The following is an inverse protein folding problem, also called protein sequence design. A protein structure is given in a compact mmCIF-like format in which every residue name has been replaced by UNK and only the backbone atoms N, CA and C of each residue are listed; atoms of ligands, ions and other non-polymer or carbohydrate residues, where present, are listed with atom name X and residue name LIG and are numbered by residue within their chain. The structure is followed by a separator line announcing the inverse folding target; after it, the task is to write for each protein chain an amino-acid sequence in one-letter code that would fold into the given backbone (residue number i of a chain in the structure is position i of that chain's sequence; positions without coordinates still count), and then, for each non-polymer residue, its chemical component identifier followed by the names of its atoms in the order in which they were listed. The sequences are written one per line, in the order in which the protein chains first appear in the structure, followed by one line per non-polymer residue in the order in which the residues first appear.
data_IF_683534214152
#
_entry.id   IF_683534214152
#
_cell.length_a   1.000
_cell.length_b   1.000
_cell.length_c   1.000
_cell.angle_alpha   90.00
_cell.angle_beta   90.00
_cell.angle_gamma   90.00
#
_symmetry.space_group_name_H-M   'P 1'
#
loop_
_entity.id
_entity.type
_entity.pdbx_description
1 polymer ?
#
# COMPACT_ATOMS: atom_id res chain seq x y z
N UNK A 1 -22.27 64.39 5.00
CA UNK A 1 -21.67 63.04 5.05
C UNK A 1 -23.43 62.58 5.13
N UNK A 2 -23.75 61.68 3.97
CA UNK A 2 -25.30 61.35 4.58
C UNK A 2 -25.22 60.46 5.54
N UNK A 3 -26.39 60.08 6.12
CA UNK A 3 -26.96 59.45 7.52
C UNK A 3 -27.05 58.26 7.35
N UNK A 4 -27.27 58.21 5.73
CA UNK A 4 -27.22 56.51 5.39
C UNK A 4 -25.92 55.65 5.21
N UNK A 5 -25.34 56.77 4.70
CA UNK A 5 -23.60 55.91 4.61
C UNK A 5 -22.68 55.63 6.29
N UNK A 6 -23.26 56.32 7.10
CA UNK A 6 -22.62 56.14 8.95
C UNK A 6 -23.98 54.95 9.22
N UNK A 7 -24.95 54.62 8.61
CA UNK A 7 -25.72 53.44 9.07
C UNK A 7 -25.38 52.39 8.39
N UNK A 8 -25.05 52.44 6.80
CA UNK A 8 -24.54 51.01 6.24
C UNK A 8 -22.98 50.67 6.96
N UNK A 9 -22.27 52.07 7.69
CA UNK A 9 -20.87 51.34 7.88
C UNK A 9 -20.96 50.66 9.75
N UNK A 10 -22.40 50.89 9.77
CA UNK A 10 -22.58 50.12 11.33
C UNK A 10 -23.12 48.50 11.02
N UNK A 11 -23.78 48.07 10.02
CA UNK A 11 -24.73 46.71 9.97
C UNK A 11 -23.25 46.15 9.01
N UNK A 12 -22.71 44.90 9.23
CA UNK A 12 -21.87 44.44 8.83
C UNK A 12 -22.47 43.21 7.96
N UNK A 13 -22.76 43.65 6.87
CA UNK A 13 -23.54 43.24 5.93
C UNK A 13 -22.63 41.97 4.75
N UNK A 14 -21.31 42.05 5.06
CA UNK A 14 -20.72 41.33 4.73
C UNK A 14 -20.24 39.78 5.59
N UNK A 15 -20.84 40.30 7.12
CA UNK A 15 -20.15 39.27 7.80
C UNK A 15 -21.70 38.34 7.29
N UNK A 16 -22.77 39.08 7.82
CA UNK A 16 -23.91 38.17 7.49
C UNK A 16 -24.02 37.23 6.41
N UNK A 17 -23.31 37.65 4.75
CA UNK A 17 -23.25 37.13 3.41
C UNK A 17 -22.64 36.12 4.22
N UNK A 18 -21.31 36.17 4.35
CA UNK A 18 -20.50 34.67 5.36
C UNK A 18 -21.66 33.73 6.51
N UNK A 19 -22.04 34.48 7.49
CA UNK A 19 -22.71 33.90 8.59
C UNK A 19 -23.93 32.98 7.40
N UNK A 20 -24.33 33.60 6.09
CA UNK A 20 -25.09 32.77 5.16
C UNK A 20 -24.38 31.52 4.28
N UNK A 21 -23.58 31.89 4.17
CA UNK A 21 -22.56 30.43 3.58
C UNK A 21 -22.72 29.83 4.30
N UNK A 22 -22.46 29.97 5.95
CA UNK A 22 -22.15 29.30 6.72
C UNK A 22 -23.35 28.19 7.14
N UNK A 23 -24.42 29.06 7.16
CA UNK A 23 -26.06 28.45 7.55
C UNK A 23 -26.21 27.02 6.87
N UNK A 24 -25.82 27.65 5.45
CA UNK A 24 -26.51 27.08 3.96
C UNK A 24 -25.43 25.16 4.21
N UNK A 25 -24.36 25.71 4.63
CA UNK A 25 -23.48 24.31 4.93
C UNK A 25 -24.10 23.86 6.35
N UNK A 26 -24.02 24.49 7.15
CA UNK A 26 -25.03 23.08 8.75
C UNK A 26 -26.01 22.72 8.51
N UNK A 27 -26.75 23.07 6.88
CA UNK A 27 -28.04 22.39 6.91
C UNK A 27 -27.60 21.29 5.78
N UNK A 28 -26.96 21.18 5.53
CA UNK A 28 -26.11 20.40 4.06
C UNK A 28 -25.88 18.85 4.71
N UNK A 29 -26.52 17.89 4.03
CA UNK A 29 -25.56 16.96 3.97
C UNK A 29 -24.28 16.78 4.12
N UNK A 30 -23.72 15.69 5.00
CA UNK A 30 -22.03 15.46 5.33
C UNK A 30 -21.76 14.49 4.66
N UNK A 31 -20.82 14.61 3.76
CA UNK A 31 -20.07 13.80 3.14
C UNK A 31 -18.84 13.30 3.97
N UNK A 32 -18.84 13.14 5.03
CA UNK A 32 -18.13 11.99 6.00
C UNK A 32 -18.31 10.89 5.86
N UNK A 33 -17.38 9.42 6.23
CA UNK A 33 -17.75 8.32 6.19
C UNK A 33 -17.09 8.22 7.88
N UNK A 34 -17.82 7.16 8.58
CA UNK A 34 -18.05 6.69 9.56
C UNK A 34 -16.63 5.74 10.14
N UNK A 35 -15.57 5.94 10.15
CA UNK A 35 -14.43 5.40 10.06
C UNK A 35 -14.62 4.65 11.63
N UNK A 36 -14.27 2.99 12.20
CA UNK A 36 -13.95 2.46 10.96
C UNK A 36 -14.80 0.99 10.95
N UNK A 37 -15.83 1.67 10.99
CA UNK A 37 -17.19 0.50 10.36
C UNK A 37 -17.33 0.84 9.04
N UNK A 38 -17.04 2.09 8.60
CA UNK A 38 -17.29 2.17 7.02
C UNK A 38 -16.10 2.55 6.61
N UNK A 39 -15.45 1.64 5.57
CA UNK A 39 -13.83 1.89 4.65
C UNK A 39 -14.49 2.08 3.08
N UNK A 40 -13.65 3.73 2.82
CA UNK A 40 -13.75 3.94 1.50
C UNK A 40 -12.59 3.08 0.72
N UNK A 41 -13.43 2.18 -0.26
CA UNK A 41 -12.76 1.76 -1.06
C UNK A 41 -11.14 2.15 -1.96
N UNK A 42 -9.69 2.00 -2.07
CA UNK A 42 -8.71 2.25 -2.62
C UNK A 42 -8.99 2.06 -4.16
N UNK A 43 -8.56 2.52 -4.55
CA UNK A 43 -8.20 2.50 -6.63
C UNK A 43 -8.13 0.71 -6.78
N UNK A 44 -7.74 0.06 -7.57
CA UNK A 44 -7.25 -1.12 -8.23
C UNK A 44 -5.84 -0.92 -8.43
N UNK A 45 -5.27 -0.13 -8.45
CA UNK A 45 -3.65 0.31 -8.59
C UNK A 45 -3.56 1.65 -7.43
N UNK A 46 -3.90 0.93 -6.26
CA UNK A 46 -3.51 1.50 -5.19
C UNK A 46 -2.36 1.14 -4.74
N UNK A 47 -1.36 1.52 -4.19
CA UNK A 47 0.22 1.39 -3.34
C UNK A 47 0.10 0.82 -2.00
N UNK A 48 -0.58 -0.37 -1.41
CA UNK A 48 -0.46 -0.27 -0.19
C UNK A 48 0.51 -1.44 0.52
N UNK A 49 0.05 -1.91 1.31
CA UNK A 49 1.03 -3.27 1.80
C UNK A 49 1.71 -4.02 0.69
N UNK A 50 2.89 -4.17 1.28
CA UNK A 50 3.65 -5.35 0.39
C UNK A 50 2.85 -6.61 0.43
N UNK A 51 3.14 -7.23 -0.83
CA UNK A 51 2.63 -8.69 -1.29
C UNK A 51 4.22 -9.59 -1.81
N UNK A 52 4.64 -10.42 -1.17
CA UNK A 52 5.69 -11.26 -2.11
C UNK A 52 5.21 -12.98 -2.06
N UNK A 53 5.44 -13.37 -3.46
CA UNK A 53 6.07 -14.44 -3.71
C UNK A 53 7.33 -15.31 -3.51
N UNK A 54 7.42 -16.35 -2.42
CA UNK A 54 8.97 -16.79 -2.54
C UNK A 54 9.14 -18.04 -4.16
N UNK A 55 7.79 -18.99 -3.61
CA UNK A 55 7.98 -19.62 -5.46
C UNK A 55 8.01 -19.06 -6.62
N UNK A 56 7.78 -17.58 -7.08
CA UNK A 56 7.86 -16.54 -8.36
C UNK A 56 8.86 -15.77 -8.15
N UNK A 57 10.05 -15.66 -7.50
CA UNK A 57 10.93 -15.01 -7.23
C UNK A 57 12.60 -15.93 -7.63
N UNK A 58 12.67 -15.38 -8.75
CA UNK A 58 13.89 -16.17 -9.32
C UNK A 58 15.15 -15.28 -9.09
N UNK A 59 15.62 -14.81 -7.57
CA UNK A 59 16.56 -14.26 -6.96
C UNK A 59 17.62 -13.24 -7.63
N UNK A 60 16.75 -12.17 -8.88
CA UNK A 60 17.77 -11.07 -9.63
C UNK A 60 17.99 -9.98 -9.49
N UNK A 61 17.86 -9.86 -7.97
CA UNK A 61 17.87 -8.02 -7.68
C UNK A 61 17.40 -7.57 -8.19
N UNK A 62 16.68 -7.23 -8.96
CA UNK A 62 16.45 -5.82 -9.98
C UNK A 62 15.13 -5.40 -9.08
N UNK A 63 14.42 -5.90 -8.27
CA UNK A 63 13.68 -5.27 -7.33
C UNK A 63 14.67 -4.17 -6.55
N UNK A 64 15.77 -4.83 -5.89
CA UNK A 64 16.57 -4.27 -4.72
C UNK A 64 17.30 -3.28 -5.28
N UNK A 65 17.85 -3.25 -6.83
CA UNK A 65 18.33 -2.13 -7.76
C UNK A 65 17.49 -1.03 -7.91
N UNK A 66 16.48 -1.24 -8.20
CA UNK A 66 14.86 -0.39 -8.22
C UNK A 66 14.97 0.87 -7.46
N UNK A 67 15.10 0.04 -6.31
CA UNK A 67 14.66 0.56 -5.14
C UNK A 67 15.62 2.00 -4.97
N UNK A 68 15.26 3.49 -4.90
CA UNK A 68 15.66 4.50 -4.91
C UNK A 68 16.47 4.80 -3.78
N UNK A 69 15.77 4.29 -2.29
CA UNK A 69 16.49 4.45 -1.44
C UNK A 69 16.92 3.23 -0.50
N UNK A 70 17.16 1.89 -1.19
CA UNK A 70 17.70 0.82 -1.28
C UNK A 70 17.38 0.51 0.41
N UNK A 71 16.40 0.11 0.35
CA UNK A 71 15.53 -0.68 1.46
C UNK A 71 15.34 -2.35 1.54
N UNK A 72 15.79 -2.76 0.15
CA UNK A 72 15.46 -4.25 0.03
C UNK A 72 17.09 -4.83 0.02
N UNK A 73 16.75 -6.00 1.16
CA UNK A 73 17.73 -6.50 1.06
C UNK A 73 17.59 -8.26 1.14
N UNK A 74 17.98 -8.61 0.12
CA UNK A 74 17.88 -9.77 -0.66
C UNK A 74 19.14 -10.63 0.05
N UNK A 75 19.18 -11.69 0.17
CA UNK A 75 20.30 -13.01 0.24
C UNK A 75 19.97 -14.10 -0.51
N UNK A 76 20.89 -15.17 -0.85
CA UNK A 76 20.87 -16.16 -1.08
C UNK A 76 22.10 -16.83 -1.22
N UNK A 77 22.02 -18.36 -1.19
CA UNK A 77 22.45 -19.70 -1.42
C UNK A 77 22.88 -19.98 -3.10
N UNK A 78 24.18 -20.21 -3.30
CA UNK A 78 24.25 -21.80 -4.89
C UNK A 78 23.80 -22.64 -4.17
N UNK A 79 22.80 -23.50 -5.08
CA UNK A 79 22.41 -24.99 -4.55
C UNK A 79 23.18 -25.85 -5.53
N UNK A 80 24.00 -26.92 -5.31
CA UNK A 80 24.26 -27.33 -6.86
C UNK A 80 23.11 -28.69 -6.20
N UNK A 81 22.35 -28.90 -7.68
CA UNK A 81 21.55 -30.44 -8.20
C UNK A 81 21.84 -30.66 -9.15
N UNK A 82 21.25 -32.05 -9.51
CA UNK A 82 21.90 -32.94 -10.67
C UNK A 82 20.41 -33.32 -11.53
N UNK A 83 20.42 -33.04 -12.44
CA UNK A 83 19.44 -33.26 -13.81
C UNK A 83 20.05 -33.83 -15.14
N UNK A 84 19.60 -35.22 -15.27
CA UNK A 84 20.21 -36.40 -16.40
C UNK A 84 21.93 -36.18 -16.57
N UNK A 85 22.45 -36.08 -15.23
CA UNK A 85 23.98 -36.52 -15.03
C UNK A 85 24.70 -35.30 -14.88
N UNK A 86 23.93 -33.77 -15.22
CA UNK A 86 24.70 -32.53 -15.35
C UNK A 86 24.54 -32.10 -13.94
N UNK A 87 25.59 -31.54 -13.37
CA UNK A 87 25.59 -30.86 -12.51
C UNK A 87 25.06 -28.93 -12.63
N UNK A 88 23.96 -28.67 -11.99
CA UNK A 88 23.25 -27.78 -12.59
C UNK A 88 23.53 -26.70 -10.81
N UNK A 89 23.71 -25.44 -10.97
CA UNK A 89 23.59 -24.55 -9.91
C UNK A 89 22.06 -23.52 -9.76
N UNK A 90 21.58 -23.56 -9.23
CA UNK A 90 20.58 -22.51 -8.62
C UNK A 90 20.21 -21.58 -7.54
N UNK A 91 19.84 -20.53 -7.50
CA UNK A 91 20.31 -19.62 -6.36
C UNK A 91 19.04 -20.06 -5.68
N UNK A 92 18.97 -19.92 -4.35
CA UNK A 92 18.05 -20.09 -3.45
C UNK A 92 17.59 -18.99 -2.18
N UNK A 93 16.73 -18.63 -2.52
CA UNK A 93 16.48 -17.21 -1.63
C UNK A 93 16.76 -17.77 -0.24
N UNK A 94 17.59 -16.94 0.81
CA UNK A 94 17.59 -17.12 2.07
C UNK A 94 16.79 -15.75 2.96
N UNK A 95 17.34 -14.69 2.58
CA UNK A 95 16.49 -13.67 2.87
C UNK A 95 15.89 -12.49 2.12
N UNK A 96 15.01 -12.28 2.06
CA UNK A 96 14.24 -11.05 1.22
C UNK A 96 13.53 -9.87 2.92
N UNK A 97 14.15 -9.01 3.03
CA UNK A 97 13.67 -8.06 3.63
C UNK A 97 13.67 -6.66 3.56
N UNK A 98 12.55 -5.96 4.34
CA UNK A 98 11.98 -4.76 3.77
C UNK A 98 12.16 -3.63 4.61
N UNK A 99 12.88 -2.67 4.56
CA UNK A 99 12.77 -1.69 5.55
C UNK A 99 11.84 -0.29 5.59
N UNK A 100 10.58 -1.01 5.73
CA UNK A 100 9.75 -0.17 5.67
C UNK A 100 9.17 1.21 6.36
N UNK A 101 10.15 1.54 7.50
CA UNK A 101 10.13 2.58 8.13
C UNK A 101 10.80 3.82 7.17
N UNK A 102 11.46 3.47 6.09
CA UNK A 102 12.27 4.71 4.90
C UNK A 102 11.87 4.48 3.53
N UNK A 103 10.54 3.42 3.76
CA UNK A 103 9.79 3.14 2.36
C UNK A 103 8.48 4.63 2.13
N UNK A 104 8.92 5.09 0.57
CA UNK A 104 7.85 6.06 0.59
C UNK A 104 7.08 5.22 -0.78
N UNK A 105 6.73 3.87 -0.79
CA UNK A 105 5.42 3.19 -1.58
C UNK A 105 5.39 3.54 -2.88
N UNK A 106 6.61 4.00 -3.33
CA UNK A 106 6.84 4.53 -5.18
C UNK A 106 6.38 2.99 -5.78
N UNK A 107 6.22 2.22 -5.58
CA UNK A 107 6.00 0.97 -6.16
C UNK A 107 7.24 0.48 -7.11
N UNK A 108 8.14 0.97 -7.40
CA UNK A 108 9.11 0.74 -8.67
C UNK A 108 9.69 -0.68 -8.72
N UNK A 109 9.65 -1.32 -6.89
CA UNK A 109 10.06 -2.62 -7.09
C UNK A 109 8.87 -3.92 -7.97
N UNK A 110 7.70 -3.78 -7.95
CA UNK A 110 6.78 -3.99 -8.61
C UNK A 110 7.28 -4.11 -10.36
N UNK A 111 7.45 -2.85 -10.76
CA UNK A 111 7.45 -2.35 -11.99
C UNK A 111 8.68 -3.09 -12.44
N UNK A 112 9.79 -2.95 -11.68
CA UNK A 112 11.30 -3.79 -11.95
C UNK A 112 10.98 -5.34 -11.94
N UNK A 113 10.17 -6.21 -11.44
CA UNK A 113 10.09 -7.80 -10.94
C UNK A 113 10.09 -8.25 -12.78
N UNK A 114 11.04 -8.96 -13.14
CA UNK A 114 11.04 -9.33 -14.71
C UNK A 114 9.96 -11.24 -14.69
N UNK A 115 9.10 -11.46 -13.60
CA UNK A 115 8.42 -12.76 -13.11
C UNK A 115 7.34 -11.99 -13.71
N UNK A 116 6.11 -13.40 -14.66
CA UNK A 116 5.38 -12.62 -14.99
C UNK A 116 4.10 -14.07 -14.15
N UNK A 117 3.83 -14.27 -13.24
CA UNK A 117 3.36 -13.10 -12.09
C UNK A 117 4.38 -12.60 -11.58
N UNK A 118 4.34 -11.15 -10.95
CA UNK A 118 5.38 -10.29 -10.19
C UNK A 118 5.42 -11.06 -9.13
N UNK A 119 6.53 -11.22 -8.47
CA UNK A 119 6.89 -12.23 -7.05
C UNK A 119 6.87 -10.67 -5.99
N UNK A 120 6.87 -9.94 -5.97
CA UNK A 120 6.76 -8.35 -5.04
C UNK A 120 5.94 -7.61 -5.89
N UNK A 121 5.09 -7.29 -4.83
CA UNK A 121 4.32 -6.06 -5.51
C UNK A 121 3.83 -4.85 -4.17
N UNK A 122 3.16 -3.65 -4.62
CA UNK A 122 2.50 -3.31 -3.78
C UNK A 122 0.84 -2.55 -3.60
N UNK A 123 0.45 -3.29 -5.30
CA UNK A 123 -0.74 -3.10 -5.30
C UNK A 123 -1.73 -4.06 -4.93
N UNK A 124 -1.74 -3.57 -3.25
CA UNK A 124 -2.49 -4.02 -2.89
C UNK A 124 -3.86 -3.34 -2.04
N UNK A 125 -5.07 -3.38 -1.99
CA UNK A 125 -5.91 -1.94 -1.54
C UNK A 125 -6.11 -2.18 0.44
N UNK A 126 -4.88 -2.70 0.55
CA UNK A 126 -4.23 -3.33 2.04
C UNK A 126 -3.88 -1.57 2.85
N UNK A 127 -4.23 -0.62 3.50
CA UNK A 127 -3.15 0.53 3.84
C UNK A 127 -2.82 0.33 5.49
N UNK A 128 -3.54 -0.60 6.34
CA UNK A 128 -3.74 -0.10 7.77
C UNK A 128 -2.92 -1.55 8.38
N UNK A 129 -1.49 -0.85 7.87
CA UNK A 129 -0.01 -1.71 8.57
C UNK A 129 0.28 -0.77 9.99
N UNK A 130 -0.32 -0.05 10.80
CA UNK A 130 0.06 0.57 11.92
C UNK A 130 0.77 0.00 12.70
N UNK A 131 1.93 0.11 13.62
CA UNK A 131 2.42 -0.44 14.37
C UNK A 131 3.31 0.43 15.67
N UNK A 132 2.85 0.22 16.68
CA UNK A 132 3.27 -0.02 18.46
C UNK A 132 4.69 0.84 18.30
N UNK A 133 5.59 -0.56 17.95
CA UNK A 133 7.14 -0.75 17.60
C UNK A 133 7.64 -0.67 16.13
N UNK A 134 8.68 0.36 16.37
CA UNK A 134 9.24 0.65 15.09
C UNK A 134 10.17 -0.79 14.61
N UNK A 135 11.15 -1.55 15.19
CA UNK A 135 11.81 -1.95 14.53
C UNK A 135 11.15 -3.72 14.12
N UNK A 136 10.54 -4.20 15.04
CA UNK A 136 9.89 -5.07 15.27
C UNK A 136 8.94 -5.44 14.00
N UNK A 137 8.40 -4.28 13.61
CA UNK A 137 6.70 -4.39 13.02
C UNK A 137 7.07 -3.41 11.72
N UNK A 138 8.12 -2.90 11.73
CA UNK A 138 8.41 -1.93 10.31
C UNK A 138 9.25 -2.82 9.36
N UNK A 139 9.83 -3.29 10.05
CA UNK A 139 11.15 -4.00 9.10
C UNK A 139 10.05 -5.37 9.17
N UNK A 140 9.69 -5.43 7.30
CA UNK A 140 9.20 -6.99 7.05
C UNK A 140 10.17 -7.92 6.80
N UNK A 141 9.83 -8.67 7.11
CA UNK A 141 10.71 -10.37 6.75
C UNK A 141 10.11 -11.04 5.76
N UNK A 142 11.07 -12.07 5.04
CA UNK A 142 10.15 -12.61 4.18
C UNK A 142 8.63 -13.22 4.82
N UNK A 143 8.61 -13.46 5.86
CA UNK A 143 7.08 -14.07 6.29
C UNK A 143 6.12 -13.22 6.66
N UNK A 144 6.57 -12.48 6.57
CA UNK A 144 5.68 -11.40 7.08
C UNK A 144 5.14 -10.73 5.79
N UNK A 145 5.84 -10.91 4.57
CA UNK A 145 5.23 -10.49 3.52
C UNK A 145 4.27 -11.01 2.57
N UNK A 146 4.60 -12.66 3.21
CA UNK A 146 3.60 -13.72 2.93
C UNK A 146 2.20 -14.06 3.69
N UNK A 147 2.46 -13.41 4.99
CA UNK A 147 1.49 -13.77 5.91
C UNK A 147 0.46 -12.41 6.58
N UNK A 148 1.54 -11.11 6.32
CA UNK A 148 0.87 -10.30 7.02
C UNK A 148 0.52 -10.34 8.38
N UNK A 149 1.30 -11.12 9.07
CA UNK A 149 1.18 -11.06 10.43
C UNK A 149 0.70 -9.90 11.14
N UNK A 150 -0.42 -9.82 12.29
CA UNK A 150 -0.34 -8.48 12.70
C UNK A 150 -0.64 -7.27 11.90
N UNK A 151 -1.19 -7.75 10.51
CA UNK A 151 -2.07 -6.44 9.33
C UNK A 151 -3.46 -7.19 9.44
N UNK A 152 -4.54 -6.02 9.62
CA UNK A 152 -5.69 -6.28 9.09
C UNK A 152 -6.16 -5.80 7.67
N UNK A 153 -6.11 -6.71 6.93
CA UNK A 153 -6.25 -7.04 5.64
C UNK A 153 -7.76 -5.73 4.92
N UNK A 154 -7.82 -4.96 3.98
CA UNK A 154 -8.86 -4.84 3.67
C UNK A 154 -9.80 -5.56 3.38
N UNK A 155 -11.19 -5.25 3.46
CA UNK A 155 -12.37 -6.37 3.43
C UNK A 155 -12.66 -7.08 1.93
N UNK A 156 -12.12 -8.26 2.20
CA UNK A 156 -12.23 -9.21 0.41
C UNK A 156 -10.83 -8.97 -0.34
N UNK A 157 -10.14 -8.28 0.61
CA UNK A 157 -8.16 -8.95 0.43
C UNK A 157 -7.93 -10.05 0.50
N UNK A 158 -7.18 -10.86 -0.19
CA UNK A 158 -6.56 -11.97 0.79
C UNK A 158 -5.19 -11.48 0.78
N UNK A 159 -4.47 -12.34 1.73
CA UNK A 159 -3.14 -12.31 1.64
C UNK A 159 -2.19 -13.03 0.56
N UNK A 160 -0.83 -12.63 0.36
CA UNK A 160 0.09 -13.51 -0.65
C UNK A 160 0.01 -15.09 -0.79
N UNK A 161 0.02 -15.35 0.62
CA UNK A 161 0.18 -17.08 0.91
C UNK A 161 -1.33 -17.31 0.85
N UNK A 162 -2.15 -16.79 0.70
CA UNK A 162 -3.93 -17.12 0.27
C UNK A 162 -4.16 -16.79 -1.18
N UNK A 163 -3.20 -16.72 -2.12
CA UNK A 163 -2.78 -16.49 -3.63
C UNK A 163 -3.29 -14.85 -3.77
N UNK A 164 -3.16 -13.88 -3.13
CA UNK A 164 -3.40 -12.00 -3.57
C UNK A 164 -2.91 -12.17 -5.42
N UNK A 165 -3.26 -11.50 -6.18
CA UNK A 165 -3.15 -11.38 -7.28
C UNK A 165 -3.10 -9.75 -7.48
N UNK A 166 -1.66 -9.27 -7.69
CA UNK A 166 -1.31 -7.55 -7.95
C UNK A 166 -2.63 -7.03 -8.67
N UNK A 167 -2.81 -8.11 -9.88
CA UNK A 167 -4.35 -8.07 -11.06
C UNK A 167 -5.14 -7.37 -10.33
N UNK A 168 -5.67 -8.42 -9.25
CA UNK A 168 -7.18 -8.80 -8.59
C UNK A 168 -6.69 -8.67 -7.35
N UNK A 169 -6.51 -7.54 -6.45
CA UNK A 169 -6.19 -7.49 -5.19
C UNK A 169 -7.28 -7.81 -4.27
N UNK A 170 -8.48 -8.10 -4.80
CA UNK A 170 -9.58 -8.73 -3.82
C UNK A 170 -10.22 -10.33 -4.61
N UNK A 171 -9.22 -10.45 -5.31
CA UNK A 171 -9.57 -12.08 -5.87
C UNK A 171 -11.17 -12.14 -6.65
N UNK A 172 -12.06 -10.93 -7.60
CA UNK A 172 -12.50 -11.03 -8.00
C UNK A 172 -13.06 -11.29 -9.32
N UNK A 173 -11.76 -11.64 -10.00
CA UNK A 173 -11.53 -11.57 -11.13
C UNK A 173 -12.14 -13.22 -11.40
N UNK A 174 -11.88 -14.30 -10.63
CA UNK A 174 -11.82 -15.89 -10.54
C UNK A 174 -13.39 -16.15 -10.44
N UNK A 175 -14.25 -15.41 -10.07
CA UNK A 175 -15.51 -15.69 -9.08
C UNK A 175 -16.74 -15.79 -10.55
N UNK A 176 -16.10 -15.65 -11.79
CA UNK A 176 -17.44 -15.84 -12.85
C UNK A 176 -17.07 -17.48 -13.06
#
# INVERSE_FOLDING_TARGET
MSVWSFLASLVPLDLLQGLAVTGKYLFTKKVTIQYPEEKKEPADRFRGMFGFSEERCIVCYSCAKACPIGIIHIASRLEEFEVDGKKKKRQVLQWYDIDVKRCMFCGLCEEACPTEPVAIWLTTKTYETVAYERNERLYFTKERLQNWDGVRPFPGVLTPREGQMPDDPKGEKGKK
#
